data_IF_822800413653
#
_entry.id   IF_822800413653
#
_cell.length_a   1.000
_cell.length_b   1.000
_cell.length_c   1.000
_cell.angle_alpha   90.00
_cell.angle_beta   90.00
_cell.angle_gamma   90.00
#
_symmetry.space_group_name_H-M   'P 1'
#
loop_
_entity.id
_entity.type
_entity.pdbx_description
1 polymer ?
#
# COMPACT_ATOMS: atom_id res chain seq x y z
N UNK A 1 -13.00 3.99 5.14
CA UNK A 1 -11.56 3.48 5.67
C UNK A 1 -11.17 4.10 6.96
N UNK A 2 -9.93 3.92 7.64
CA UNK A 2 -9.38 5.17 8.48
C UNK A 2 -8.10 4.95 7.94
N UNK A 3 -7.61 5.94 7.26
CA UNK A 3 -5.77 5.75 7.10
C UNK A 3 -5.35 6.49 8.16
N UNK A 4 -4.17 5.97 8.29
CA UNK A 4 -2.92 6.84 9.59
C UNK A 4 -2.58 8.26 9.00
N UNK A 5 -3.00 9.31 10.25
CA UNK A 5 -2.18 10.48 9.86
C UNK A 5 -0.92 10.54 9.24
N UNK A 6 -0.41 9.61 9.77
CA UNK A 6 1.10 9.97 9.07
C UNK A 6 2.02 8.80 7.87
N UNK A 7 2.12 9.05 7.17
CA UNK A 7 3.29 7.82 6.47
C UNK A 7 3.73 7.25 7.53
N UNK A 8 4.16 5.79 7.17
CA UNK A 8 5.06 4.89 7.61
C UNK A 8 6.56 5.45 7.08
N UNK A 9 6.85 5.96 6.43
CA UNK A 9 7.78 6.28 5.59
C UNK A 9 7.85 5.80 3.64
N UNK A 10 8.81 6.14 3.48
CA UNK A 10 9.52 5.89 1.95
C UNK A 10 10.38 4.37 2.03
N UNK A 11 9.96 3.09 1.26
CA UNK A 11 10.10 1.82 1.33
C UNK A 11 10.35 1.26 -0.19
N UNK A 12 10.77 0.54 -0.31
CA UNK A 12 10.36 -0.41 -1.98
C UNK A 12 9.17 -0.98 -1.46
N UNK A 13 8.88 -1.72 -2.49
CA UNK A 13 7.62 -2.52 -2.69
C UNK A 13 8.21 -3.87 -2.33
N UNK A 14 8.93 -4.17 -3.00
CA UNK A 14 9.35 -5.96 -2.75
C UNK A 14 10.61 -6.00 -3.74
N UNK A 15 10.78 -7.54 -3.86
CA UNK A 15 11.72 -7.94 -4.78
C UNK A 15 11.22 -8.41 -6.34
N UNK A 16 12.02 -7.79 -7.04
CA UNK A 16 11.55 -7.93 -8.62
C UNK A 16 11.14 -9.55 -9.28
N UNK A 17 10.60 -9.95 -9.74
CA UNK A 17 10.60 -11.82 -10.80
C UNK A 17 9.64 -12.71 -9.47
N UNK A 18 8.89 -11.79 -8.78
CA UNK A 18 8.22 -12.81 -6.86
C UNK A 18 7.25 -12.68 -8.03
N UNK A 19 6.56 -13.49 -8.44
CA UNK A 19 4.94 -13.72 -7.90
C UNK A 19 4.05 -13.89 -6.81
N UNK A 20 3.33 -12.68 -6.57
CA UNK A 20 3.09 -12.74 -4.74
C UNK A 20 1.51 -13.22 -4.60
N UNK A 21 0.58 -13.68 -5.63
CA UNK A 21 -0.71 -13.61 -5.30
C UNK A 21 -1.34 -12.51 -4.90
N UNK A 22 -0.61 -11.60 -4.45
CA UNK A 22 -1.12 -10.01 -3.72
C UNK A 22 -2.23 -9.16 -4.68
N UNK A 23 -3.18 -9.76 -5.80
CA UNK A 23 -3.91 -9.18 -7.06
C UNK A 23 -4.90 -8.44 -6.34
N UNK A 24 -5.71 -8.62 -5.19
CA UNK A 24 -6.85 -7.99 -5.43
C UNK A 24 -6.39 -6.50 -5.59
N UNK A 25 -7.27 -5.96 -6.18
CA UNK A 25 -8.11 -4.59 -5.91
C UNK A 25 -8.14 -3.72 -5.22
N UNK A 26 -9.47 -4.08 -4.33
CA UNK A 26 -10.26 -3.61 -3.22
C UNK A 26 -9.40 -4.45 -1.54
N UNK A 27 -8.67 -5.44 -1.79
CA UNK A 27 -8.89 -6.20 -0.31
C UNK A 27 -7.03 -5.99 0.17
N UNK A 28 -7.05 -4.70 0.47
CA UNK A 28 -5.13 -4.63 0.86
C UNK A 28 -5.01 -5.19 2.06
N UNK A 29 -5.72 -5.56 2.73
CA UNK A 29 -5.57 -6.55 3.90
C UNK A 29 -5.12 -7.77 3.74
N UNK A 30 -5.73 -8.54 2.51
CA UNK A 30 -5.46 -10.40 2.51
C UNK A 30 -4.49 -10.28 1.63
N UNK A 31 -3.92 -8.84 0.66
CA UNK A 31 -2.90 -8.67 -0.26
C UNK A 31 -1.38 -9.07 0.57
N UNK A 32 -1.64 -7.48 1.49
CA UNK A 32 -0.79 -7.65 2.78
C UNK A 32 -0.87 -8.70 3.56
N UNK A 33 -1.42 -9.08 3.78
CA UNK A 33 -1.29 -10.73 4.53
C UNK A 33 -0.45 -11.54 3.52
N UNK A 34 -0.58 -12.00 2.23
CA UNK A 34 0.02 -12.98 1.38
C UNK A 34 1.19 -11.98 1.25
N UNK A 35 1.45 -11.00 1.13
CA UNK A 35 3.07 -10.45 0.98
C UNK A 35 4.08 -10.91 1.93
N UNK A 36 3.77 -10.66 3.39
CA UNK A 36 3.95 -11.42 4.50
C UNK A 36 4.68 -12.48 5.18
N UNK A 37 3.47 -13.18 4.05
CA UNK A 37 3.82 -14.91 4.27
C UNK A 37 4.60 -15.05 3.02
N UNK A 38 5.04 -14.24 2.79
CA UNK A 38 6.77 -15.25 1.37
C UNK A 38 7.87 -14.77 2.05
N UNK A 39 8.83 -15.53 1.71
CA UNK A 39 10.08 -15.87 2.53
C UNK A 39 10.90 -14.88 1.29
N UNK A 40 10.22 -13.44 0.88
CA UNK A 40 11.27 -12.28 0.69
C UNK A 40 10.90 -11.18 1.08
N UNK A 41 11.53 -10.15 1.17
CA UNK A 41 11.54 -8.29 1.49
C UNK A 41 10.68 -8.10 0.93
N UNK A 42 9.54 -7.66 1.43
CA UNK A 42 8.63 -6.58 1.49
C UNK A 42 8.22 -5.61 2.23
N UNK A 43 9.36 -4.50 2.28
CA UNK A 43 9.33 -3.30 3.34
C UNK A 43 7.66 -2.83 3.41
N UNK A 44 7.62 -2.27 2.41
CA UNK A 44 6.69 -1.45 2.57
C UNK A 44 5.02 -2.09 3.16
N UNK A 45 4.85 -3.33 2.66
CA UNK A 45 3.88 -4.36 3.39
C UNK A 45 4.33 -4.09 5.29
N UNK A 46 5.53 -5.00 5.10
CA UNK A 46 5.80 -4.70 6.34
C UNK A 46 5.71 -3.53 7.59
N UNK A 47 6.05 -2.14 6.92
CA UNK A 47 5.78 -1.44 7.52
C UNK A 47 4.65 -0.24 7.98
N UNK A 48 3.98 -1.30 7.00
CA UNK A 48 2.11 -1.09 7.23
C UNK A 48 1.47 -1.36 7.95
N UNK A 49 2.14 -2.88 8.19
CA UNK A 49 1.78 -3.62 8.79
C UNK A 49 2.20 -3.45 10.78
N UNK A 50 3.23 -2.94 10.55
CA UNK A 50 3.56 -2.72 11.73
C UNK A 50 3.56 -1.58 12.55
N UNK A 51 2.82 -0.41 11.87
CA UNK A 51 2.00 0.58 12.07
C UNK A 51 0.86 0.50 13.38
N UNK A 52 1.34 1.48 14.45
CA UNK A 52 0.02 1.47 15.51
C UNK A 52 -0.12 3.01 15.83
N UNK A 53 -1.57 2.99 16.11
CA UNK A 53 -2.12 4.39 16.39
C UNK A 53 -3.38 4.24 17.33
N UNK A 54 -3.74 5.61 17.72
CA UNK A 54 -5.23 5.09 18.61
C UNK A 54 -5.06 3.71 19.07
N UNK A 55 -4.24 3.33 20.03
CA UNK A 55 -4.65 1.54 20.29
C UNK A 55 -4.99 0.98 20.00
N UNK A 56 -4.77 0.81 18.63
CA UNK A 56 -4.97 0.04 16.77
C UNK A 56 -3.97 -0.46 16.19
N UNK A 57 -3.54 -1.84 16.59
CA UNK A 57 -2.56 -2.35 15.29
C UNK A 57 -2.95 -3.32 14.41
N UNK A 58 -4.31 -2.91 13.64
CA UNK A 58 -4.60 -3.76 12.54
C UNK A 58 -4.14 -3.07 11.56
N UNK A 59 -3.73 -2.10 11.33
CA UNK A 59 -2.98 -1.62 9.66
C UNK A 59 -2.43 -2.41 8.84
N UNK A 60 -2.66 -1.89 7.26
CA UNK A 60 -1.82 -2.78 6.40
C UNK A 60 -2.07 -2.24 5.00
N UNK A 61 -0.94 -2.19 3.97
CA UNK A 61 -0.75 -1.80 2.87
C UNK A 61 -2.53 -1.35 1.93
N UNK A 62 -2.73 -0.27 1.84
CA UNK A 62 -3.76 0.03 1.08
C UNK A 62 -3.82 -0.98 -0.44
N UNK A 63 -4.54 -1.58 -0.94
CA UNK A 63 -4.85 -1.95 -1.95
C UNK A 63 -4.71 -0.74 -3.04
N UNK A 64 -4.91 -1.06 -4.21
CA UNK A 64 -5.14 0.32 -5.53
C UNK A 64 -6.40 0.63 -5.25
N UNK A 65 -7.58 0.40 -5.47
CA UNK A 65 -8.67 0.92 -5.06
C UNK A 65 -9.16 1.54 -3.68
N UNK A 66 -8.53 1.44 -2.43
CA UNK A 66 -8.54 1.98 -1.38
C UNK A 66 -7.64 2.94 -1.62
N UNK A 67 -6.00 2.73 -2.43
CA UNK A 67 -5.63 3.96 -2.39
C UNK A 67 -6.74 5.17 -3.24
N UNK A 68 -7.15 4.84 -3.82
CA UNK A 68 -7.70 5.95 -5.11
C UNK A 68 -8.83 6.41 -4.47
N UNK A 69 -9.48 5.73 -3.36
CA UNK A 69 -10.43 6.30 -2.34
C UNK A 69 -10.08 7.64 -1.67
N UNK A 70 -8.84 7.09 -1.20
CA UNK A 70 -8.15 8.23 -0.27
C UNK A 70 -7.73 9.38 -1.06
N UNK A 71 -7.47 9.23 -2.17
CA UNK A 71 -7.00 10.40 -2.99
C UNK A 71 -8.70 10.64 -3.62
N UNK A 72 -9.38 10.28 -4.21
CA UNK A 72 -11.01 10.98 -4.21
C UNK A 72 -11.35 11.94 -3.47
N UNK A 73 -11.53 11.25 -1.86
CA UNK A 73 -12.24 11.78 -0.83
C UNK A 73 -11.38 12.48 -0.15
N UNK A 74 -10.20 12.29 0.26
CA UNK A 74 -9.33 12.60 1.16
C UNK A 74 -7.84 13.28 1.00
N UNK A 75 -7.73 13.73 -0.32
CA UNK A 75 -6.25 14.37 -1.06
C UNK A 75 -5.82 15.49 0.11
N UNK A 76 -6.32 16.47 0.55
CA UNK A 76 -5.90 16.74 1.45
C UNK A 76 -5.37 16.84 2.87
N UNK A 77 -5.39 15.36 2.74
CA UNK A 77 -4.48 14.37 4.24
C UNK A 77 -3.42 13.69 3.58
N UNK A 78 -3.06 14.03 2.41
CA UNK A 78 -1.93 13.05 2.20
C UNK A 78 -1.11 13.94 1.52
N UNK A 79 0.40 13.87 1.06
CA UNK A 79 1.28 15.01 0.75
C UNK A 79 1.50 14.68 -0.61
N UNK A 80 1.42 15.68 -1.63
CA UNK A 80 1.89 15.67 -2.83
C UNK A 80 2.87 14.35 -3.29
N UNK A 81 2.68 13.38 -4.68
CA UNK A 81 3.61 12.72 -4.89
C UNK A 81 2.83 11.11 -4.57
N UNK A 82 3.83 10.17 -4.60
CA UNK A 82 3.04 8.70 -4.96
C UNK A 82 3.51 7.77 -4.02
N UNK A 83 2.21 6.95 -3.65
CA UNK A 83 2.12 5.75 -2.81
C UNK A 83 1.86 4.02 -3.53
N UNK A 84 2.94 3.56 -2.57
CA UNK A 84 2.45 2.01 -3.05
C UNK A 84 1.06 1.36 -2.13
N UNK A 85 0.87 0.90 -3.64
CA UNK A 85 -0.52 0.18 -3.13
C UNK A 85 -0.17 -1.43 -2.73
N UNK A 86 -0.62 -2.50 -1.90
CA UNK A 86 -0.83 -3.81 -2.10
C UNK A 86 -0.67 -4.64 -3.37
N UNK A 87 -1.52 -4.06 -4.14
CA UNK A 87 -1.98 -4.94 -5.31
C UNK A 87 -0.43 -5.16 -6.12
N UNK A 88 -0.39 -5.91 -6.73
CA UNK A 88 0.56 -6.62 -7.30
C UNK A 88 -0.07 -6.76 -8.96
N UNK A 89 0.66 -6.12 -9.90
CA UNK A 89 0.35 -5.94 -11.09
C UNK A 89 0.78 -7.22 -11.63
N UNK A 90 1.97 -7.53 -11.80
CA UNK A 90 3.19 -8.39 -12.26
C UNK A 90 4.24 -9.05 -11.29
N UNK A 91 4.90 -10.02 -11.51
CA UNK A 91 6.12 -10.48 -10.96
C UNK A 91 7.17 -9.15 -10.66
N UNK A 92 7.17 -8.08 -11.65
CA UNK A 92 8.32 -6.86 -12.09
C UNK A 92 7.45 -5.48 -11.22
N UNK A 93 6.01 -5.40 -11.14
CA UNK A 93 5.42 -4.14 -10.94
C UNK A 93 3.89 -4.21 -10.01
N UNK A 94 3.93 -3.57 -9.52
CA UNK A 94 2.67 -2.96 -8.43
C UNK A 94 1.75 -1.84 -8.84
N UNK A 95 1.04 -1.85 -8.43
CA UNK A 95 0.07 -0.24 -8.62
C UNK A 95 0.55 0.61 -7.75
N UNK A 96 0.63 1.86 -7.64
CA UNK A 96 0.44 3.29 -7.06
C UNK A 96 -0.37 3.54 -6.80
N UNK A 97 -0.46 5.30 -6.33
CA UNK A 97 -1.45 6.05 -6.68
C UNK A 97 -0.59 7.82 -6.36
N UNK A 98 -0.50 8.02 -7.43
CA UNK A 98 0.08 9.76 -7.36
C UNK A 98 -1.86 10.97 -6.72
N UNK A 99 -0.71 11.87 -5.66
CA UNK A 99 -1.58 12.33 -5.06
C UNK A 99 -1.72 14.18 -5.57
N UNK A 100 -0.22 14.31 -6.53
CA UNK A 100 -0.39 15.46 -7.32
C UNK A 100 -1.47 15.34 -8.80
N UNK A 101 -2.43 14.41 -8.94
CA UNK A 101 -2.96 14.74 -9.78
C UNK A 101 -3.75 13.28 -10.20
N UNK A 102 -3.86 12.77 -9.47
CA UNK A 102 -4.71 11.22 -9.10
C UNK A 102 -4.35 10.10 -10.18
N UNK A 103 -3.37 9.86 -10.64
CA UNK A 103 -2.94 8.87 -11.52
C UNK A 103 -2.51 7.96 -10.78
N UNK A 104 -3.41 6.75 -11.53
CA UNK A 104 -2.77 5.15 -11.06
C UNK A 104 -2.39 4.56 -12.00
N UNK A 105 -0.58 4.80 -11.64
CA UNK A 105 0.22 3.18 -12.47
C UNK A 105 0.50 2.52 -11.86
N UNK A 106 1.11 1.40 -12.63
CA UNK A 106 2.01 0.45 -12.35
C UNK A 106 3.72 0.78 -12.18
N UNK A 107 4.44 0.72 -11.14
CA UNK A 107 5.59 1.32 -10.93
C UNK A 107 6.74 -0.19 -10.50
N UNK A 108 8.03 0.14 -11.23
CA UNK A 108 8.81 -0.91 -10.83
C UNK A 108 9.22 -0.94 -9.43
N UNK A 109 9.11 -1.87 -8.98
CA UNK A 109 9.33 -1.92 -7.00
C UNK A 109 10.67 -1.97 -6.63
N UNK A 110 11.61 -1.49 -7.32
CA UNK A 110 12.65 -0.82 -7.50
C UNK A 110 12.79 0.74 -6.45
N UNK A 111 11.86 1.22 -7.02
CA UNK A 111 11.60 2.75 -6.01
C UNK A 111 11.11 2.64 -5.00
N UNK A 112 11.60 3.74 -4.26
CA UNK A 112 11.19 4.01 -2.60
C UNK A 112 9.71 4.74 -2.48
N UNK A 113 8.76 4.08 -2.15
CA UNK A 113 7.68 5.21 -2.56
C UNK A 113 6.93 5.65 -1.34
N UNK A 114 6.14 6.58 -0.94
CA UNK A 114 5.45 6.63 0.53
C UNK A 114 4.57 5.85 0.61
N UNK A 115 4.12 5.18 1.94
CA UNK A 115 3.67 4.38 2.42
C UNK A 115 2.58 4.89 3.64
N UNK A 116 1.51 4.88 3.32
CA UNK A 116 0.47 5.43 3.96
C UNK A 116 -0.77 4.16 4.38
N UNK A 117 -0.23 3.50 5.76
CA UNK A 117 -1.22 2.50 6.62
C UNK A 117 -2.45 3.09 6.42
N UNK A 118 -3.54 1.75 5.83
CA UNK A 118 -4.63 1.68 6.12
C UNK A 118 -5.54 0.66 6.98
N UNK A 119 -6.77 0.74 8.09
CA UNK A 119 -7.29 0.02 8.53
C UNK A 119 -9.21 0.27 8.15
N UNK A 120 -9.49 -1.03 7.96
CA UNK A 120 -11.04 -1.30 7.74
C UNK A 120 -11.58 -2.19 9.14
N UNK A 121 -13.11 -1.73 9.46
CA UNK A 121 -13.92 -2.11 10.13
C UNK A 121 -14.44 -3.50 10.15
N UNK A 122 -14.88 -3.95 8.91
CA UNK A 122 -14.93 -5.28 7.92
C UNK A 122 -14.53 -5.62 7.17
N UNK A 123 -14.65 -6.76 7.00
CA UNK A 123 -14.94 -7.80 5.84
C UNK A 123 -15.50 -7.48 4.74
#
# INVERSE_FOLDING_TARGET
MIYAQEDAGNFKWGPSGTETGATSRFDGRTNTQALLTLNADFPAAFYASQYTADGQSDFYLPSAAELNHGWAYLSDRFEEGSYWSSTQRSADFAFTQGFDGGTQHDYDEFNELRVRPVRRFIR
#
